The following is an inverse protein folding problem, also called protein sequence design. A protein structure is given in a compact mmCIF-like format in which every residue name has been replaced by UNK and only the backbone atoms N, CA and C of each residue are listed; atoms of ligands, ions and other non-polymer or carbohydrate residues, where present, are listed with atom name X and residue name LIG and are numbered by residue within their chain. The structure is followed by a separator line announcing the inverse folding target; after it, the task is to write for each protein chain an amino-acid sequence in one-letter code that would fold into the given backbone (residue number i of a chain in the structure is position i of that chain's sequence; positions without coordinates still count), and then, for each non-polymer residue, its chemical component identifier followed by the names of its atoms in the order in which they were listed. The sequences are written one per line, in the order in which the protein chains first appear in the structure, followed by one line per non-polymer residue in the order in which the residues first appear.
data_IF_270595356362
#
_entry.id   IF_270595356362
#
_cell.length_a   1.000
_cell.length_b   1.000
_cell.length_c   1.000
_cell.angle_alpha   90.00
_cell.angle_beta   90.00
_cell.angle_gamma   90.00
#
_symmetry.space_group_name_H-M   'P 1'
#
loop_
_entity.id
_entity.type
_entity.pdbx_description
1 polymer ?
#
# COMPACT_ATOMS: atom_id res chain seq x y z
N UNK A 1 -15.21 -42.30 -13.05
CA UNK A 1 -14.86 -41.66 -14.31
C UNK A 1 -15.79 -41.16 -15.09
N UNK A 2 -16.16 -40.33 -15.38
CA UNK A 2 -17.13 -39.61 -16.27
C UNK A 2 -17.74 -38.37 -15.72
N UNK A 3 -17.17 -37.09 -16.04
CA UNK A 3 -16.92 -36.15 -17.18
C UNK A 3 -17.99 -35.14 -17.42
N UNK A 4 -17.52 -34.31 -16.42
CA UNK A 4 -18.37 -32.50 -16.88
C UNK A 4 -18.44 -31.88 -17.93
N UNK A 5 -18.97 -33.11 -19.07
CA UNK A 5 -18.64 -32.90 -20.39
C UNK A 5 -20.02 -32.49 -21.39
N UNK A 6 -21.18 -32.68 -20.61
CA UNK A 6 -22.51 -32.61 -21.17
C UNK A 6 -23.67 -31.45 -20.91
N UNK A 7 -22.99 -30.39 -20.50
CA UNK A 7 -23.91 -29.15 -20.51
C UNK A 7 -23.61 -28.38 -21.48
N UNK A 8 -22.67 -28.59 -22.95
CA UNK A 8 -22.34 -27.96 -24.09
C UNK A 8 -22.97 -27.88 -24.85
N UNK A 9 -23.85 -29.13 -25.17
CA UNK A 9 -23.81 -29.68 -26.55
C UNK A 9 -25.18 -29.92 -26.67
N UNK A 10 -26.38 -29.52 -26.10
CA UNK A 10 -27.51 -29.30 -26.74
C UNK A 10 -28.58 -28.16 -26.60
N UNK A 11 -28.46 -26.74 -27.92
CA UNK A 11 -28.98 -25.88 -27.85
C UNK A 11 -28.88 -24.82 -29.53
N UNK A 12 -29.05 -25.91 -30.37
CA UNK A 12 -29.05 -24.78 -31.27
C UNK A 12 -30.25 -25.71 -32.56
N UNK A 13 -31.54 -24.61 -32.49
CA UNK A 13 -32.63 -24.47 -32.75
C UNK A 13 -33.58 -23.60 -32.47
N UNK A 14 -34.32 -22.74 -33.02
CA UNK A 14 -35.36 -22.17 -32.93
C UNK A 14 -35.06 -20.61 -32.07
N UNK A 15 -34.81 -19.33 -32.50
CA UNK A 15 -35.33 -18.43 -33.05
C UNK A 15 -36.13 -17.29 -30.87
N UNK A 16 -35.16 -16.10 -31.10
CA UNK A 16 -35.91 -15.17 -30.71
C UNK A 16 -35.04 -14.86 -29.51
N UNK A 17 -34.08 -13.81 -28.93
CA UNK A 17 -33.91 -13.21 -27.81
C UNK A 17 -33.21 -13.90 -26.88
N UNK A 18 -31.29 -13.92 -27.17
CA UNK A 18 -30.87 -13.62 -26.13
C UNK A 18 -30.16 -12.47 -25.80
N UNK A 19 -30.93 -12.21 -24.78
CA UNK A 19 -30.48 -11.23 -23.86
C UNK A 19 -28.99 -11.32 -23.00
N UNK A 20 -27.85 -10.52 -23.61
CA UNK A 20 -26.57 -11.25 -23.78
C UNK A 20 -26.36 -10.51 -21.48
N UNK A 21 -25.90 -11.72 -21.11
CA UNK A 21 -24.81 -11.30 -19.79
C UNK A 21 -24.26 -10.06 -19.46
N UNK A 22 -23.62 -9.74 -21.14
CA UNK A 22 -22.96 -8.96 -21.38
C UNK A 22 -23.39 -7.01 -21.37
N UNK A 23 -24.45 -6.74 -20.88
CA UNK A 23 -24.69 -5.60 -21.06
C UNK A 23 -24.81 -5.22 -19.60
N UNK A 24 -25.06 -5.92 -18.58
CA UNK A 24 -24.43 -5.24 -17.17
C UNK A 24 -23.00 -4.85 -16.71
N UNK A 25 -22.52 -4.84 -17.35
CA UNK A 25 -21.18 -4.83 -17.32
C UNK A 25 -20.77 -3.05 -18.09
N UNK A 26 -21.88 -2.71 -18.56
CA UNK A 26 -21.25 -1.72 -19.77
C UNK A 26 -22.19 -0.24 -19.59
N UNK A 27 -23.19 -0.45 -18.58
CA UNK A 27 -24.37 0.90 -18.21
C UNK A 27 -24.07 1.06 -16.60
N UNK A 28 -22.99 1.81 -16.31
CA UNK A 28 -22.90 2.11 -14.81
C UNK A 28 -24.27 3.04 -14.50
N UNK A 29 -25.16 2.59 -13.80
CA UNK A 29 -26.34 3.96 -13.43
C UNK A 29 -25.71 4.86 -12.87
N UNK A 30 -26.94 6.38 -13.09
CA UNK A 30 -26.10 7.77 -12.45
C UNK A 30 -26.03 7.64 -10.91
N UNK A 31 -24.82 8.09 -10.57
CA UNK A 31 -25.13 8.49 -9.03
C UNK A 31 -25.66 8.95 -9.00
N UNK A 32 -26.78 9.09 -7.56
CA UNK A 32 -27.61 10.38 -7.25
C UNK A 32 -26.31 10.61 -5.60
N UNK A 33 -26.12 11.87 -5.81
CA UNK A 33 -25.66 12.55 -4.47
C UNK A 33 -25.97 13.61 -4.17
N UNK A 34 -26.66 13.12 -2.76
CA UNK A 34 -27.93 13.80 -1.72
C UNK A 34 -27.19 13.48 -0.08
N UNK A 35 -27.05 15.08 0.11
CA UNK A 35 -26.43 15.41 1.84
C UNK A 35 -25.39 15.76 1.94
N UNK A 36 -24.90 16.70 2.92
CA UNK A 36 -23.75 17.44 3.13
C UNK A 36 -22.76 16.44 3.94
N UNK A 37 -21.49 16.74 4.20
CA UNK A 37 -20.62 15.77 4.30
C UNK A 37 -20.82 16.31 6.19
N UNK A 38 -20.83 14.71 6.97
CA UNK A 38 -21.26 14.63 8.48
C UNK A 38 -19.68 14.93 8.80
N UNK A 39 -19.39 15.25 9.81
CA UNK A 39 -18.20 15.84 10.63
C UNK A 39 -17.23 14.86 10.53
N UNK A 40 -17.45 13.56 10.60
CA UNK A 40 -16.86 12.05 11.31
C UNK A 40 -16.68 11.75 9.45
N UNK A 41 -17.29 11.67 8.93
CA UNK A 41 -17.03 11.05 7.16
C UNK A 41 -15.79 12.44 6.99
N UNK A 42 -16.38 13.76 6.91
CA UNK A 42 -14.78 15.02 6.59
C UNK A 42 -13.75 14.33 7.48
N UNK A 43 -13.52 13.72 8.57
CA UNK A 43 -12.39 13.25 9.32
C UNK A 43 -11.50 12.20 8.96
N UNK A 44 -12.63 10.97 8.49
CA UNK A 44 -12.06 10.43 7.92
C UNK A 44 -11.13 10.51 6.26
N UNK A 45 -12.04 11.27 5.64
CA UNK A 45 -11.38 11.36 4.63
C UNK A 45 -10.34 12.48 4.70
N UNK A 46 -10.40 13.19 5.45
CA UNK A 46 -9.09 14.34 5.69
C UNK A 46 -8.40 13.62 6.31
N UNK A 47 -8.50 12.62 7.02
CA UNK A 47 -6.96 11.70 7.57
C UNK A 47 -6.88 10.92 6.66
N UNK A 48 -7.21 10.08 5.14
CA UNK A 48 -7.04 9.55 4.34
C UNK A 48 -6.15 10.43 3.02
N UNK A 49 -6.78 11.84 2.80
CA UNK A 49 -5.99 12.85 2.02
C UNK A 49 -4.20 12.70 2.69
N UNK A 50 -4.32 12.76 3.84
CA UNK A 50 -3.23 13.43 4.38
C UNK A 50 -1.94 12.32 4.30
N UNK A 51 -2.53 10.87 4.33
CA UNK A 51 -1.65 9.64 4.15
C UNK A 51 -1.64 9.47 3.01
N UNK A 52 -2.30 9.72 1.71
CA UNK A 52 -2.23 9.69 0.32
C UNK A 52 -1.24 10.74 -0.44
N UNK A 53 -1.15 11.87 0.73
CA UNK A 53 0.10 13.07 0.35
C UNK A 53 1.27 12.37 0.90
N UNK A 54 1.31 12.03 1.97
CA UNK A 54 2.79 11.48 2.69
C UNK A 54 3.10 10.26 1.54
N UNK A 55 2.15 9.06 1.40
CA UNK A 55 2.24 8.23 0.03
C UNK A 55 2.73 8.69 -1.38
N UNK A 56 2.11 9.32 -1.81
CA UNK A 56 2.78 10.14 -3.23
C UNK A 56 4.25 11.08 -2.62
N UNK A 57 4.49 10.89 -1.75
CA UNK A 57 6.23 11.45 -1.44
C UNK A 57 6.52 11.06 -1.69
N UNK A 58 6.50 9.63 -0.72
CA UNK A 58 7.63 8.59 -0.99
C UNK A 58 7.66 7.84 -2.33
N UNK A 59 6.03 7.74 -3.09
CA UNK A 59 6.24 6.81 -4.15
C UNK A 59 6.83 7.87 -5.57
N UNK A 60 6.77 9.52 -5.29
CA UNK A 60 7.74 10.35 -5.96
C UNK A 60 9.12 10.03 -5.58
N UNK A 61 9.31 9.69 -4.71
CA UNK A 61 11.10 9.52 -4.41
C UNK A 61 11.73 8.11 -5.07
N UNK A 62 10.63 7.00 -4.93
CA UNK A 62 10.96 6.01 -5.88
C UNK A 62 11.08 6.16 -7.51
N UNK A 63 9.90 7.01 -7.52
CA UNK A 63 9.91 6.99 -9.38
C UNK A 63 10.87 7.79 -9.96
N UNK A 64 11.87 8.81 -9.20
CA UNK A 64 12.70 9.59 -9.24
C UNK A 64 13.78 9.08 -9.50
N UNK A 65 13.77 7.90 -8.80
CA UNK A 65 15.41 7.17 -9.31
C UNK A 65 15.29 6.01 -9.90
N UNK A 66 14.12 5.19 -9.64
CA UNK A 66 13.66 3.50 -9.94
C UNK A 66 12.43 3.79 -11.05
N UNK A 67 11.91 4.72 -10.82
CA UNK A 67 10.76 4.45 -11.99
C UNK A 67 10.91 5.09 -13.79
N UNK A 68 9.80 5.55 -14.29
CA UNK A 68 9.70 5.77 -15.83
C UNK A 68 10.07 7.50 -15.67
N UNK A 69 10.95 8.21 -16.86
CA UNK A 69 11.24 9.64 -16.30
C UNK A 69 10.51 10.46 -17.81
N UNK A 70 9.05 10.96 -17.29
CA UNK A 70 8.54 11.31 -18.51
C UNK A 70 7.87 12.21 -18.09
N UNK A 71 6.39 13.29 -18.56
CA UNK A 71 5.78 13.98 -18.32
C UNK A 71 4.65 13.69 -17.41
N UNK A 72 4.25 12.24 -16.90
CA UNK A 72 2.61 12.16 -16.66
C UNK A 72 2.67 12.69 -14.98
N UNK A 73 3.71 12.34 -14.29
CA UNK A 73 4.21 12.25 -13.16
C UNK A 73 5.59 13.08 -12.87
N UNK A 74 5.77 14.06 -11.65
CA UNK A 74 6.74 14.72 -11.22
C UNK A 74 7.79 13.62 -11.17
N UNK A 75 8.97 13.50 -11.88
CA UNK A 75 10.09 12.63 -11.80
C UNK A 75 11.19 13.17 -11.37
N UNK A 76 12.67 12.32 -11.64
CA UNK A 76 13.93 12.85 -11.63
C UNK A 76 14.95 12.76 -12.50
N UNK A 77 15.89 12.44 -12.06
CA UNK A 77 16.81 11.91 -13.97
C UNK A 77 16.86 10.33 -14.07
N UNK A 78 16.38 9.92 -13.11
CA UNK A 78 16.42 8.69 -13.20
C UNK A 78 17.77 7.73 -12.67
N UNK A 79 18.18 6.50 -11.85
CA UNK A 79 19.78 6.23 -11.68
C UNK A 79 19.52 4.49 -11.82
N UNK A 80 20.48 4.74 -13.13
CA UNK A 80 20.65 3.19 -13.94
C UNK A 80 20.91 2.03 -13.14
N UNK A 81 21.57 2.66 -12.10
CA UNK A 81 21.93 1.39 -11.55
C UNK A 81 21.36 0.52 -10.48
N UNK A 82 20.25 1.68 -9.70
CA UNK A 82 19.47 1.57 -8.83
C UNK A 82 18.09 0.85 -9.58
N UNK A 83 17.79 1.65 -10.33
CA UNK A 83 17.22 1.06 -11.45
C UNK A 83 17.48 -0.68 -12.31
N UNK A 84 18.40 -1.15 -12.82
CA UNK A 84 19.26 -2.60 -12.68
C UNK A 84 18.39 -3.81 -11.45
N UNK A 85 19.25 -2.76 -10.31
CA UNK A 85 19.49 -3.33 -9.04
C UNK A 85 17.67 -4.02 -8.47
N UNK A 86 16.85 -3.23 -8.83
CA UNK A 86 14.91 -2.93 -8.62
C UNK A 86 14.63 -4.13 -9.80
N UNK A 87 15.24 -4.01 -10.97
CA UNK A 87 15.02 -4.85 -12.23
C UNK A 87 15.12 -6.51 -11.76
N UNK A 88 16.18 -6.60 -11.04
CA UNK A 88 16.17 -8.79 -9.98
C UNK A 88 15.01 -8.68 -9.61
N UNK A 89 14.05 -7.70 -8.63
CA UNK A 89 12.93 -7.84 -8.64
C UNK A 89 11.82 -8.60 -9.86
N UNK A 90 12.18 -7.74 -11.11
CA UNK A 90 10.51 -7.90 -11.99
C UNK A 90 11.10 -6.99 -13.01
N UNK A 91 11.51 -7.30 -14.49
CA UNK A 91 11.78 -6.38 -15.60
C UNK A 91 10.92 -5.15 -15.84
N UNK A 92 9.51 -5.05 -15.31
CA UNK A 92 8.84 -4.01 -15.65
C UNK A 92 8.63 -3.15 -14.25
N UNK A 93 9.41 -3.12 -13.24
CA UNK A 93 9.81 -2.05 -11.83
C UNK A 93 9.58 -1.06 -12.34
N UNK A 94 10.34 -0.13 -13.06
CA UNK A 94 10.06 1.18 -13.48
C UNK A 94 8.50 1.43 -14.14
N UNK A 95 7.88 0.67 -14.98
CA UNK A 95 6.48 1.03 -14.74
C UNK A 95 5.54 1.00 -13.72
N UNK A 96 5.92 -0.35 -13.11
CA UNK A 96 4.71 -0.33 -11.41
C UNK A 96 4.90 0.77 -10.83
N UNK A 97 6.21 1.15 -10.50
CA UNK A 97 6.37 2.14 -9.29
C UNK A 97 5.86 3.72 -10.11
N UNK A 98 6.16 3.32 -11.27
CA UNK A 98 5.28 5.36 -12.26
C UNK A 98 3.81 4.88 -12.22
N UNK A 99 2.77 3.80 -12.45
CA UNK A 99 1.87 3.66 -12.86
C UNK A 99 1.61 4.10 -11.48
N UNK A 100 1.70 3.13 -10.16
CA UNK A 100 1.38 3.64 -8.85
C UNK A 100 1.36 4.93 -7.98
N UNK A 101 2.62 5.65 -8.53
CA UNK A 101 2.93 6.97 -7.97
C UNK A 101 1.59 7.93 -9.18
N UNK A 102 1.27 7.49 -9.99
CA UNK A 102 0.32 8.22 -10.92
C UNK A 102 -0.69 8.25 -10.03
N UNK A 103 -0.73 7.12 -9.75
CA UNK A 103 -2.66 6.70 -8.72
C UNK A 103 -2.76 7.52 -7.50
N UNK A 104 -1.29 7.76 -6.94
CA UNK A 104 -1.59 8.06 -5.35
C UNK A 104 -1.73 9.67 -5.70
N UNK A 105 -0.84 10.18 -6.63
CA UNK A 105 -1.09 11.43 -7.25
C UNK A 105 -2.80 11.84 -7.31
N UNK A 106 -3.64 10.95 -8.17
CA UNK A 106 -4.64 11.02 -8.37
C UNK A 106 -5.69 11.29 -7.12
N UNK A 107 -5.30 10.32 -5.84
CA UNK A 107 -5.82 9.72 -4.48
C UNK A 107 -6.13 11.00 -3.70
N UNK A 108 -4.69 11.44 -3.69
CA UNK A 108 -5.04 12.84 -2.16
C UNK A 108 -5.44 14.17 -3.22
N UNK A 109 -5.00 14.02 -4.32
CA UNK A 109 -5.83 15.39 -5.29
C UNK A 109 -7.53 15.50 -5.25
N UNK A 110 -8.05 14.07 -5.68
CA UNK A 110 -9.31 14.02 -5.50
C UNK A 110 -10.39 14.23 -4.08
N UNK A 111 -9.48 13.26 -2.79
CA UNK A 111 -9.77 13.48 -2.04
C UNK A 111 -10.03 14.80 -1.29
N UNK A 112 -9.09 16.21 -1.39
CA UNK A 112 -8.62 17.03 -1.10
C UNK A 112 -9.53 18.19 -1.81
N UNK A 113 -9.67 17.93 -3.02
CA UNK A 113 -10.84 18.43 -4.13
C UNK A 113 -12.25 18.10 -3.52
N UNK A 114 -12.24 17.03 -3.23
CA UNK A 114 -13.79 16.49 -2.74
C UNK A 114 -14.28 16.92 -1.36
N UNK A 115 -13.21 17.32 -0.08
CA UNK A 115 -13.26 18.10 1.12
C UNK A 115 -13.60 19.40 0.69
N UNK A 116 -12.82 20.21 -0.20
CA UNK A 116 -13.16 21.58 -0.79
C UNK A 116 -14.32 22.19 -1.46
N UNK A 117 -14.92 21.25 -1.96
CA UNK A 117 -15.99 21.20 -2.90
C UNK A 117 -17.56 21.07 -1.44
N UNK A 118 -16.52 20.31 -0.86
CA UNK A 118 -18.33 20.14 0.66
C UNK A 118 -17.74 21.70 1.75
N UNK A 119 -17.28 22.58 1.20
CA UNK A 119 -16.63 23.60 2.48
C UNK A 119 -15.74 22.92 3.69
N UNK A 120 -15.17 21.40 3.33
CA UNK A 120 -14.48 20.93 4.87
C UNK A 120 -13.20 21.54 4.16
N UNK A 121 -12.14 21.51 5.57
CA UNK A 121 -10.95 21.63 5.64
C UNK A 121 -10.23 20.23 4.93
N UNK A 122 -9.30 20.73 3.80
CA UNK A 122 -8.60 19.90 3.30
C UNK A 122 -6.99 19.52 4.54
N UNK A 123 -6.48 18.53 3.91
CA UNK A 123 -5.23 18.31 4.33
C UNK A 123 -4.18 18.58 3.58
N UNK A 124 -3.03 19.92 4.53
CA UNK A 124 -1.89 20.33 3.65
C UNK A 124 -0.96 20.28 5.00
N UNK A 125 -0.11 19.58 4.24
CA UNK A 125 1.03 19.57 4.68
C UNK A 125 2.45 20.04 4.12
N UNK A 126 1.74 21.19 3.39
CA UNK A 126 3.74 21.67 2.56
C UNK A 126 4.69 22.36 3.68
N UNK A 127 3.90 22.90 5.35
CA UNK A 127 4.62 23.13 5.96
C UNK A 127 5.82 22.51 6.44
N UNK A 128 5.62 21.04 6.48
CA UNK A 128 6.31 20.10 6.41
C UNK A 128 6.88 19.18 5.77
N UNK A 129 7.26 19.76 4.49
CA UNK A 129 8.50 19.15 3.67
C UNK A 129 9.46 19.70 3.51
N UNK A 130 9.99 19.18 5.10
CA UNK A 130 11.23 19.84 5.61
C UNK A 130 12.69 18.55 5.52
N UNK A 131 12.06 17.85 5.08
CA UNK A 131 13.08 16.55 5.20
C UNK A 131 13.99 16.79 4.14
N UNK A 132 15.54 16.01 4.38
CA UNK A 132 16.05 16.46 2.96
C UNK A 132 15.87 15.03 2.20
N UNK A 133 16.56 15.04 0.80
CA UNK A 133 16.04 14.34 -0.36
C UNK A 133 17.59 13.48 0.02
N UNK A 134 17.64 12.24 -1.18
CA UNK A 134 18.63 11.91 -1.18
C UNK A 134 19.60 12.75 -2.01
N UNK A 135 20.80 12.01 -1.99
CA UNK A 135 22.36 13.35 -2.63
C UNK A 135 22.31 12.26 -3.77
N UNK A 136 22.15 10.95 -4.32
CA UNK A 136 22.25 9.81 -4.91
C UNK A 136 21.57 10.94 -6.21
N UNK A 137 22.76 10.75 -7.92
CA UNK A 137 22.38 10.55 -9.09
C UNK A 137 20.82 10.30 -9.41
N UNK A 138 20.23 11.57 -10.02
CA UNK A 138 18.86 10.99 -10.00
C UNK A 138 17.84 11.54 -9.58
N UNK A 139 17.71 11.74 -8.12
CA UNK A 139 16.84 12.35 -7.22
C UNK A 139 16.87 13.98 -7.14
N UNK A 140 15.68 14.69 -7.11
CA UNK A 140 15.35 15.70 -6.70
C UNK A 140 15.65 16.58 -5.81
N UNK A 141 16.39 17.27 -5.37
CA UNK A 141 17.21 18.07 -4.41
C UNK A 141 16.19 18.95 -3.49
N UNK A 142 14.72 18.45 -3.39
CA UNK A 142 13.83 19.63 -2.68
C UNK A 142 13.28 18.80 -0.96
N UNK A 143 12.71 19.50 -0.82
CA UNK A 143 12.27 19.11 0.76
C UNK A 143 11.10 17.81 0.89
N UNK A 144 11.26 16.79 1.12
CA UNK A 144 10.46 15.74 1.48
C UNK A 144 9.72 15.53 3.11
N UNK A 145 8.51 14.71 3.09
CA UNK A 145 7.10 15.19 4.20
C UNK A 145 8.11 13.29 4.67
N UNK A 146 8.56 12.32 3.66
CA UNK A 146 8.93 10.79 4.37
C UNK A 146 10.17 11.21 4.16
N UNK A 147 11.23 10.04 4.88
CA UNK A 147 12.51 9.09 4.56
C UNK A 147 12.60 8.19 4.66
N UNK A 148 13.16 7.97 3.26
CA UNK A 148 13.43 6.15 3.09
C UNK A 148 14.71 5.94 3.14
N UNK A 149 15.63 6.66 3.72
CA UNK A 149 16.75 6.67 3.95
C UNK A 149 17.50 5.65 5.30
N UNK A 150 16.01 5.38 6.09
CA UNK A 150 16.03 5.27 7.81
C UNK A 150 15.64 4.05 7.77
N UNK A 151 14.83 3.01 7.08
CA UNK A 151 13.45 2.35 7.09
C UNK A 151 13.48 0.98 8.50
N UNK A 152 12.52 0.97 8.89
CA UNK A 152 12.24 -0.46 9.99
C UNK A 152 11.26 -1.31 9.13
N UNK A 153 11.29 -1.98 8.12
CA UNK A 153 10.10 -2.37 7.45
C UNK A 153 9.44 -3.60 8.49
N UNK A 154 8.17 -3.61 8.81
CA UNK A 154 7.50 -4.96 9.05
C UNK A 154 7.52 -5.34 8.25
N UNK A 155 8.14 -7.13 7.79
CA UNK A 155 7.90 -8.05 7.28
C UNK A 155 6.42 -8.97 7.60
N UNK A 156 5.94 -8.86 8.62
CA UNK A 156 4.84 -9.48 9.30
C UNK A 156 3.09 -9.60 8.11
N UNK A 157 3.21 -8.55 7.52
CA UNK A 157 2.07 -8.90 6.84
C UNK A 157 2.63 -10.14 5.17
N UNK A 158 3.53 -10.42 5.35
CA UNK A 158 3.54 -11.46 4.53
C UNK A 158 3.27 -12.87 4.85
N UNK A 159 3.29 -13.04 6.28
CA UNK A 159 2.97 -14.34 6.62
C UNK A 159 1.54 -14.09 7.45
N UNK A 160 1.02 -12.54 7.53
CA UNK A 160 -0.40 -12.27 7.55
C UNK A 160 -1.15 -12.82 6.49
N UNK A 161 -0.83 -13.05 5.41
CA UNK A 161 -1.74 -13.66 4.05
C UNK A 161 -1.48 -14.94 4.61
N UNK A 162 -0.18 -15.83 4.30
CA UNK A 162 -0.28 -16.86 4.48
C UNK A 162 -0.48 -17.56 5.28
N UNK A 163 -0.67 -17.35 6.65
CA UNK A 163 -1.12 -18.30 7.90
C UNK A 163 -2.72 -18.41 7.65
N UNK A 164 -2.95 -19.78 7.45
CA UNK A 164 -4.88 -20.34 7.91
C UNK A 164 -5.12 -20.32 8.84
N UNK A 165 -4.48 -19.83 9.93
CA UNK A 165 -4.92 -20.30 11.31
C UNK A 165 -4.42 -18.88 12.50
N UNK A 166 -4.08 -17.98 11.75
CA UNK A 166 -3.77 -16.72 12.50
C UNK A 166 -4.07 -15.85 11.78
N UNK A 167 -4.74 -14.30 12.77
CA UNK A 167 -5.56 -13.35 11.87
C UNK A 167 -5.43 -11.93 12.97
N UNK A 168 -4.54 -11.04 12.64
CA UNK A 168 -4.06 -9.99 13.37
C UNK A 168 -5.74 -9.62 14.18
N UNK A 169 -7.17 -9.78 13.60
CA UNK A 169 -8.27 -8.93 13.83
C UNK A 169 -8.43 -10.19 15.50
N UNK A 170 -8.16 -11.09 15.79
CA UNK A 170 -8.02 -11.87 17.01
C UNK A 170 -7.01 -11.78 17.75
N UNK A 171 -6.06 -10.91 17.70
CA UNK A 171 -5.13 -10.57 18.97
C UNK A 171 -3.67 -11.28 18.42
N UNK A 172 -4.03 -12.46 17.23
CA UNK A 172 -2.52 -13.41 16.83
C UNK A 172 -1.40 -12.26 16.49
N UNK A 173 0.14 -12.79 16.91
CA UNK A 173 1.17 -12.34 16.18
C UNK A 173 1.41 -13.37 15.06
N UNK A 174 2.41 -12.56 14.46
CA UNK A 174 3.03 -13.31 13.22
C UNK A 174 4.28 -12.98 13.24
N UNK A 175 4.89 -13.85 12.79
CA UNK A 175 6.35 -13.86 12.33
C UNK A 175 6.84 -12.67 10.99
N UNK A 176 8.22 -12.48 11.35
CA UNK A 176 8.81 -11.43 10.04
C UNK A 176 8.97 -12.07 9.21
N UNK A 177 8.93 -12.35 8.04
CA UNK A 177 9.42 -12.40 6.68
C UNK A 177 10.67 -12.73 6.61
N UNK A 178 11.11 -11.30 6.81
CA UNK A 178 12.29 -10.66 6.71
C UNK A 178 13.19 -10.12 8.18
N UNK A 179 13.66 -11.07 9.30
CA UNK A 179 13.70 -10.79 10.77
C UNK A 179 14.71 -9.65 10.48
N UNK A 180 15.83 -9.25 9.97
CA UNK A 180 16.37 -8.08 10.28
C UNK A 180 16.35 -6.54 9.27
N UNK A 181 14.89 -6.91 8.94
CA UNK A 181 14.79 -5.63 8.12
C UNK A 181 13.95 -5.39 8.84
N UNK A 182 13.00 -6.02 9.73
CA UNK A 182 11.89 -5.52 11.21
C UNK A 182 12.66 -4.43 12.47
N UNK A 183 14.03 -4.90 11.99
CA UNK A 183 14.95 -4.00 12.98
C UNK A 183 15.88 -3.04 12.77
N UNK A 184 16.75 -2.26 13.36
CA UNK A 184 17.79 -1.55 12.73
C UNK A 184 17.16 -0.36 11.57
N UNK A 185 17.96 0.20 10.50
CA UNK A 185 17.30 1.22 10.25
C UNK A 185 18.05 1.24 8.88
N UNK A 186 17.38 1.03 7.51
CA UNK A 186 17.70 0.34 6.39
C UNK A 186 17.71 1.24 5.26
N UNK A 187 18.73 1.84 4.32
CA UNK A 187 17.74 2.37 2.76
C UNK A 187 17.21 1.76 2.35
N UNK A 188 16.30 2.14 1.58
CA UNK A 188 14.90 1.68 0.46
C UNK A 188 15.65 2.25 -0.71
N UNK A 189 16.16 3.61 -0.48
CA UNK A 189 16.92 4.23 -1.52
C UNK A 189 18.11 4.37 -1.36
N UNK A 190 19.23 4.47 -2.60
CA UNK A 190 20.71 5.10 -2.19
C UNK A 190 20.44 6.56 -1.62
N UNK A 191 21.37 6.47 -0.36
CA UNK A 191 21.23 7.90 0.06
C UNK A 191 22.57 8.42 -0.58
N UNK A 192 23.54 8.45 -1.18
CA UNK A 192 24.34 9.14 -2.09
C UNK A 192 24.89 7.65 -3.23
N UNK A 193 25.79 8.48 -4.07
CA UNK A 193 25.96 7.63 -4.87
C UNK A 193 27.23 6.79 -4.52
N UNK A 194 28.10 6.52 -2.81
CA UNK A 194 28.22 5.92 -2.15
C UNK A 194 27.27 4.38 -2.05
N UNK A 195 26.39 4.47 -2.02
CA UNK A 195 25.56 3.18 -2.06
C UNK A 195 25.09 2.44 -3.05
N UNK A 196 25.68 2.76 -4.19
CA UNK A 196 25.58 2.29 -5.62
C UNK A 196 27.05 1.13 -6.04
N UNK A 197 27.69 0.62 -4.75
CA UNK A 197 28.36 -0.03 -4.51
C UNK A 197 28.65 -0.58 -2.94
N UNK A 198 29.37 -1.99 -2.93
CA UNK A 198 29.32 -3.04 -4.02
C UNK A 198 28.04 -3.17 -4.24
N UNK A 199 27.87 -4.01 -5.33
CA UNK A 199 26.74 -4.56 -6.46
C UNK A 199 25.61 -5.10 -4.78
N UNK A 200 26.53 -5.49 -4.19
CA UNK A 200 25.26 -6.43 -3.14
C UNK A 200 24.44 -5.47 -2.09
N UNK A 201 25.35 -4.32 -1.75
CA UNK A 201 25.10 -3.42 -0.85
C UNK A 201 23.67 -2.66 -1.70
N UNK A 202 23.69 -2.41 -2.67
CA UNK A 202 22.95 -1.17 -4.07
C UNK A 202 21.26 -2.79 -4.15
N UNK A 203 21.90 -4.03 -3.88
CA UNK A 203 20.68 -5.04 -4.22
C UNK A 203 19.81 -5.24 -2.55
N UNK A 204 20.44 -5.27 -1.86
CA UNK A 204 19.98 -5.10 -0.46
C UNK A 204 18.87 -3.81 -0.46
N UNK A 205 19.46 -3.03 -1.00
CA UNK A 205 18.53 -1.47 -1.06
C UNK A 205 17.09 -1.55 -1.74
N UNK A 206 17.81 -2.56 -3.06
CA UNK A 206 16.34 -2.15 -3.76
C UNK A 206 15.54 -3.66 -3.11
N UNK A 207 16.43 -4.49 -2.63
CA UNK A 207 15.06 -6.00 -1.84
C UNK A 207 14.51 -5.15 -1.08
N UNK A 208 15.32 -4.19 0.22
CA UNK A 208 14.44 -3.13 1.59
C UNK A 208 13.52 -2.25 0.70
N UNK A 209 13.34 -1.54 -0.60
CA UNK A 209 12.63 -1.25 -1.57
C UNK A 209 10.95 -2.28 -1.68
N UNK A 210 11.49 -3.34 -2.53
CA UNK A 210 10.38 -4.18 -2.27
C UNK A 210 9.57 -4.35 -1.62
N UNK A 211 10.01 -4.43 -0.11
CA UNK A 211 9.45 -5.30 0.78
C UNK A 211 8.77 -4.07 1.08
N UNK A 212 9.49 -3.17 1.44
CA UNK A 212 8.61 -1.49 1.95
C UNK A 212 7.21 -1.13 0.77
N UNK A 213 7.40 -1.56 -0.43
CA UNK A 213 6.14 -1.11 -1.13
C UNK A 213 5.30 -2.10 -0.72
N UNK A 214 5.30 -3.30 -0.85
CA UNK A 214 4.20 -4.32 0.33
C UNK A 214 3.89 -3.67 1.34
N UNK A 215 4.74 -2.85 2.08
CA UNK A 215 4.06 -2.87 3.59
C UNK A 215 2.93 -1.88 3.59
N UNK A 216 3.84 -0.24 2.96
CA UNK A 216 2.89 0.60 2.13
C UNK A 216 1.40 0.30 1.84
N UNK A 217 1.54 -0.42 0.36
CA UNK A 217 0.28 -0.85 -0.09
C UNK A 217 -0.65 -1.56 0.94
N UNK A 218 -0.30 -2.54 1.50
CA UNK A 218 -0.84 -3.06 2.94
C UNK A 218 -1.50 -2.54 3.54
N UNK A 219 -0.64 -1.42 3.98
CA UNK A 219 -1.74 -0.64 5.07
C UNK A 219 -2.62 0.02 4.83
N UNK A 220 -2.22 1.15 3.15
CA UNK A 220 -4.12 1.27 2.25
C UNK A 220 -4.71 -0.02 2.49
N UNK A 221 -4.22 -0.97 2.11
CA UNK A 221 -5.26 -2.23 1.59
C UNK A 221 -6.02 -2.37 2.58
N UNK A 222 -5.76 -2.50 4.32
CA UNK A 222 -6.17 -2.88 5.57
C UNK A 222 -7.17 -1.50 6.02
N UNK A 223 -6.79 -0.26 5.68
CA UNK A 223 -7.37 0.67 6.20
C UNK A 223 -8.49 1.39 6.02
N UNK A 224 -9.08 1.33 4.43
CA UNK A 224 -9.86 1.76 3.44
C UNK A 224 -11.00 0.79 4.11
N UNK A 225 -10.89 -0.49 4.05
CA UNK A 225 -12.49 -1.03 4.55
C UNK A 225 -12.28 -1.06 6.02
N UNK A 226 -11.30 -0.73 7.60
CA UNK A 226 -11.18 -0.89 8.26
C UNK A 226 -12.23 0.78 8.15
N UNK A 227 -12.06 1.77 8.12
CA UNK A 227 -12.40 3.49 7.94
C UNK A 227 -13.99 3.08 6.99
N UNK A 228 -14.19 2.38 5.92
CA UNK A 228 -15.63 2.01 5.41
C UNK A 228 -16.27 1.73 6.62
N UNK A 229 -16.39 1.14 7.56
CA UNK A 229 -17.60 0.57 8.78
C UNK A 229 -17.78 1.86 9.49
N UNK A 230 -16.98 2.90 9.08
CA UNK A 230 -17.34 4.38 10.44
C UNK A 230 -18.13 5.83 9.54
N UNK A 231 -18.36 5.06 8.27
CA UNK A 231 -18.69 6.32 7.42
C UNK A 231 -20.27 6.38 7.37
N UNK A 232 -20.68 7.45 7.32
CA UNK A 232 -22.42 7.34 7.29
C UNK A 232 -22.71 7.83 5.67
N UNK A 233 -22.37 8.31 5.11
CA UNK A 233 -22.61 8.38 3.45
C UNK A 233 -22.36 7.73 3.01
N UNK A 234 -23.41 7.35 2.11
CA UNK A 234 -23.51 5.94 0.99
C UNK A 234 -22.17 7.01 -0.21
N UNK A 235 -22.47 7.93 -0.33
CA UNK A 235 -21.43 8.61 -1.46
C UNK A 235 -19.87 8.40 -0.83
N UNK A 236 -19.59 8.99 0.37
CA UNK A 236 -17.87 8.70 1.15
C UNK A 236 -17.95 7.04 1.17
N UNK A 237 -18.88 6.19 1.52
CA UNK A 237 -18.65 4.88 1.15
C UNK A 237 -18.13 4.43 0.01
N UNK A 238 -18.82 4.72 -0.87
CA UNK A 238 -18.28 4.61 -2.62
C UNK A 238 -17.08 5.01 -2.65
N UNK A 239 -16.41 6.25 -2.26
CA UNK A 239 -15.14 6.62 -2.28
C UNK A 239 -14.40 5.49 -1.75
N UNK A 240 -14.72 5.33 -0.22
CA UNK A 240 -13.63 4.08 0.48
C UNK A 240 -13.61 3.24 -0.37
N UNK A 241 -14.66 2.72 -0.87
CA UNK A 241 -15.11 1.46 -1.45
C UNK A 241 -14.70 1.19 -3.00
N UNK A 242 -13.64 2.30 -3.74
CA UNK A 242 -13.61 2.33 -4.88
C UNK A 242 -11.92 2.49 -4.92
N UNK A 243 -11.04 3.67 -3.97
CA UNK A 243 -9.89 3.69 -3.53
C UNK A 243 -9.52 2.58 -3.12
N UNK A 244 -9.79 2.01 -1.99
CA UNK A 244 -9.67 0.71 -1.16
C UNK A 244 -9.20 -0.14 -2.14
N UNK A 245 -10.14 -0.93 -3.02
CA UNK A 245 -9.55 -1.95 -3.56
C UNK A 245 -8.55 -1.10 -4.66
N UNK A 246 -8.71 -0.13 -5.00
CA UNK A 246 -6.83 0.11 -6.08
C UNK A 246 -5.98 -0.42 -4.83
N UNK A 247 -5.97 0.40 -4.35
CA UNK A 247 -4.52 -0.26 -3.09
C UNK A 247 -4.55 -1.52 -2.96
N UNK A 248 -5.80 -2.72 -3.04
CA UNK A 248 -5.64 -4.37 -2.88
C UNK A 248 -4.88 -4.56 -4.15
N UNK A 249 -4.89 -4.13 -5.48
CA UNK A 249 -3.99 -4.37 -6.53
C UNK A 249 -3.08 -3.85 -6.59
N UNK A 250 -2.25 -2.50 -5.73
CA UNK A 250 -1.04 -2.30 -5.94
C UNK A 250 -0.35 -3.66 -4.64
N UNK A 251 -1.11 -3.54 -3.39
CA UNK A 251 -0.62 -4.54 -2.46
C UNK A 251 -0.07 -6.16 -3.27
N UNK A 252 -1.15 -6.89 -4.11
CA UNK A 252 -0.86 -7.85 -4.86
C UNK A 252 -0.15 -8.00 -5.84
N UNK A 253 -0.05 -6.51 -6.13
CA UNK A 253 2.06 -6.35 -6.92
C UNK A 253 2.46 -6.67 -6.75
N UNK A 254 2.86 -5.78 -5.62
CA UNK A 254 4.17 -5.65 -4.85
C UNK A 254 4.56 -6.73 -3.93
N UNK A 255 3.81 -7.81 -3.06
CA UNK A 255 4.03 -8.41 -2.32
C UNK A 255 4.35 -10.05 -3.34
N UNK A 256 3.79 -9.76 -4.63
CA UNK A 256 4.56 -10.94 -5.71
C UNK A 256 5.68 -10.35 -5.80
N UNK A 257 6.32 -9.53 -5.96
CA UNK A 257 7.23 -8.44 -6.76
C UNK A 257 8.62 -8.85 -5.63
N UNK A 258 7.93 -8.46 -3.92
CA UNK A 258 8.59 -8.80 -3.00
C UNK A 258 9.17 -10.21 -2.43
N UNK A 259 8.41 -10.87 -3.08
CA UNK A 259 9.13 -12.30 -3.15
C UNK A 259 9.80 -13.08 -3.89
N UNK A 260 10.53 -12.00 -5.28
CA UNK A 260 11.74 -12.24 -5.82
C UNK A 260 12.66 -11.74 -5.28
N UNK A 261 12.89 -11.05 -4.54
CA UNK A 261 14.36 -10.45 -3.25
C UNK A 261 15.23 -11.93 -3.41
N UNK A 262 16.17 -11.66 -4.05
CA UNK A 262 17.53 -12.65 -4.02
C UNK A 262 17.76 -13.16 -2.34
N UNK A 263 18.12 -14.24 -1.79
CA UNK A 263 19.09 -13.78 -0.72
C UNK A 263 20.06 -13.33 -0.91
N UNK A 264 20.33 -12.82 0.08
CA UNK A 264 22.40 -12.10 0.04
C UNK A 264 22.32 -11.53 2.10
N UNK A 265 23.49 -11.20 1.87
CA UNK A 265 23.90 -10.78 3.14
C UNK A 265 24.94 -9.59 2.72
N UNK A 266 24.35 -8.24 3.01
CA UNK A 266 24.79 -6.99 2.68
C UNK A 266 26.51 -6.85 3.27
N UNK A 267 27.40 -6.59 2.47
CA UNK A 267 28.74 -6.63 3.22
C UNK A 267 28.87 -5.27 3.64
N UNK A 268 28.15 -4.52 3.36
CA UNK A 268 27.85 -3.03 4.10
C UNK A 268 27.43 -2.86 5.33
N UNK A 269 26.11 -3.49 5.83
CA UNK A 269 25.51 -3.32 6.81
C UNK A 269 25.46 -4.96 7.44
N UNK A 270 25.53 -5.76 7.22
CA UNK A 270 25.62 -6.89 7.53
C UNK A 270 23.55 -7.21 7.51
N UNK A 271 23.03 -6.17 7.13
CA UNK A 271 21.72 -6.49 6.73
C UNK A 271 21.16 -7.81 6.07
N UNK A 272 20.81 -8.50 6.41
CA UNK A 272 20.28 -10.57 5.66
C UNK A 272 19.07 -10.92 5.45
N UNK A 273 19.25 -10.87 3.72
CA UNK A 273 17.61 -11.38 3.03
C UNK A 273 17.85 -13.35 3.02
N UNK A 274 17.50 -13.88 3.44
CA UNK A 274 16.90 -15.06 3.59
C UNK A 274 16.58 -15.57 2.65
N UNK A 275 16.59 -17.15 2.30
CA UNK A 275 15.83 -18.02 1.39
C UNK A 275 14.70 -18.08 1.81
N UNK A 276 13.51 -17.00 1.17
CA UNK A 276 12.39 -17.86 1.80
C UNK A 276 11.66 -18.88 1.85
N UNK A 277 12.25 -19.45 -0.11
CA UNK A 277 11.50 -21.09 -0.30
C UNK A 277 12.24 -22.20 0.90
N UNK A 278 13.23 -21.78 1.36
CA UNK A 278 13.62 -23.03 2.56
C UNK A 278 12.84 -23.36 3.19
N UNK A 279 11.78 -22.17 4.01
CA UNK A 279 11.32 -22.89 5.41
C UNK A 279 9.42 -22.86 5.22
N UNK A 280 9.39 -23.84 4.38
CA UNK A 280 7.78 -24.13 4.18
C UNK A 280 6.95 -23.52 3.85
N UNK A 281 6.11 -23.61 3.66
CA UNK A 281 4.29 -22.74 3.50
C UNK A 281 4.67 -21.87 3.52
N UNK A 282 4.27 -21.16 4.54
CA UNK A 282 4.39 -19.79 5.12
C UNK A 282 5.32 -18.90 4.64
N UNK A 283 6.58 -18.97 4.17
CA UNK A 283 7.21 -18.02 3.40
C UNK A 283 7.46 -18.50 1.91
N UNK A 284 6.70 -19.55 1.31
CA UNK A 284 6.81 -19.81 -0.08
C UNK A 284 6.33 -18.58 -0.88
N UNK A 285 7.26 -18.25 -1.60
CA UNK A 285 7.13 -16.93 -2.54
C UNK A 285 5.99 -17.03 -3.55
N UNK A 286 5.69 -18.13 -4.13
CA UNK A 286 4.71 -17.96 -5.43
C UNK A 286 3.33 -18.22 -5.13
N UNK A 287 2.79 -18.73 -3.50
CA UNK A 287 1.86 -18.39 -2.86
C UNK A 287 1.23 -16.90 -2.50
N UNK A 288 0.63 -16.41 -4.02
CA UNK A 288 0.53 -14.80 -3.79
C UNK A 288 -1.11 -14.85 -3.68
N UNK A 289 -1.56 -15.19 -3.60
CA UNK A 289 -3.03 -15.75 -3.31
C UNK A 289 -3.29 -15.37 -1.55
N UNK A 290 -4.10 -14.93 -0.76
CA UNK A 290 -4.46 -14.96 0.25
C UNK A 290 -5.00 -16.22 0.92
N UNK A 291 -4.49 -16.85 1.73
CA UNK A 291 -4.81 -18.05 2.44
C UNK A 291 -6.30 -17.83 3.07
N UNK A 292 -6.98 -18.62 3.44
CA UNK A 292 -8.41 -18.65 3.97
C UNK A 292 -7.91 -18.56 5.34
N UNK A 293 -8.31 -17.51 6.85
CA UNK A 293 -8.55 -17.49 7.44
C UNK A 293 -9.44 -17.33 8.61
N UNK A 294 -9.59 -17.51 10.27
CA UNK A 294 -10.81 -17.09 10.71
C UNK A 294 -11.18 -15.54 10.44
N UNK A 295 -12.33 -15.88 10.13
CA UNK A 295 -13.02 -14.65 9.93
C UNK A 295 -14.51 -14.29 11.27
N UNK A 296 -15.11 -13.16 11.49
CA UNK A 296 -15.90 -13.10 12.50
C UNK A 296 -15.88 -13.86 13.46
N UNK A 297 -15.91 -15.08 13.81
CA UNK A 297 -15.66 -16.22 14.70
C UNK A 297 -15.28 -17.21 14.61
N UNK A 298 -14.40 -17.82 15.59
CA UNK A 298 -14.26 -19.27 15.18
C UNK A 298 -14.81 -20.66 14.77
N UNK A 299 -16.41 -20.38 15.36
CA UNK A 299 -17.49 -21.64 14.69
C UNK A 299 -17.48 -21.05 13.16
N UNK A 300 -17.14 -20.50 12.12
CA UNK A 300 -17.33 -20.06 11.03
C UNK A 300 -16.04 -21.11 10.35
N UNK A 301 -16.73 -21.43 9.12
CA UNK A 301 -15.00 -21.93 8.07
C UNK A 301 -14.53 -20.75 7.46
N UNK A 302 -13.24 -21.18 7.99
CA UNK A 302 -12.11 -20.25 7.56
C UNK A 302 -12.37 -19.90 5.93
N UNK A 303 -12.19 -18.81 5.40
CA UNK A 303 -12.08 -17.67 4.40
C UNK A 303 -11.15 -17.17 3.51
N UNK A 304 -10.83 -16.70 2.36
CA UNK A 304 -10.16 -15.78 2.29
C UNK A 304 -10.59 -14.33 2.22
N UNK A 305 -9.82 -13.25 2.95
CA UNK A 305 -10.14 -12.02 3.76
C UNK A 305 -8.68 -11.26 3.03
N UNK A 306 -8.97 -9.57 3.48
CA UNK A 306 -8.03 -8.93 3.38
C UNK A 306 -8.27 -8.31 5.06
N UNK A 307 -7.10 -8.62 5.79
CA UNK A 307 -6.82 -8.41 7.05
C UNK A 307 -5.84 -7.66 7.63
N UNK A 308 -6.18 -6.89 8.62
CA UNK A 308 -7.08 -6.69 9.49
C UNK A 308 -8.16 -5.62 8.78
N UNK A 309 -9.53 -5.73 9.20
CA UNK A 309 -11.15 -4.98 8.69
C UNK A 309 -11.75 -4.62 9.73
N UNK A 310 -11.59 -4.90 11.17
CA UNK A 310 -11.93 -5.31 12.34
C UNK A 310 -11.41 -4.50 13.52
N UNK A 311 -10.68 -3.18 13.08
CA UNK A 311 -10.11 -2.62 14.17
C UNK A 311 -10.38 -1.59 15.02
N UNK A 312 -9.74 -1.68 16.54
CA UNK A 312 -10.08 -0.23 17.61
C UNK A 312 -9.06 0.88 17.02
N UNK A 313 -9.16 2.01 16.75
CA UNK A 313 -7.90 3.01 16.32
C UNK A 313 -7.46 2.56 15.10
N UNK A 314 -7.90 2.63 14.17
CA UNK A 314 -7.70 2.32 12.83
C UNK A 314 -6.43 3.31 12.21
N UNK A 315 -6.77 4.36 12.17
CA UNK A 315 -6.18 5.73 11.67
C UNK A 315 -4.55 5.86 12.86
N UNK A 316 -4.90 5.68 13.95
CA UNK A 316 -4.04 5.77 15.20
C UNK A 316 -2.81 4.51 14.87
N UNK A 317 -3.14 3.52 14.82
CA UNK A 317 -2.42 2.34 14.55
C UNK A 317 -1.86 2.02 12.88
N UNK A 318 -2.44 2.90 11.63
CA UNK A 318 -1.51 3.43 10.92
C UNK A 318 -0.81 4.27 11.00
N UNK A 319 -1.13 5.74 11.72
CA UNK A 319 0.10 6.95 12.24
C UNK A 319 1.30 5.95 12.56
N UNK A 320 1.12 5.15 13.91
CA UNK A 320 1.64 4.31 14.56
C UNK A 320 2.68 3.33 13.79
N UNK A 321 2.30 2.81 12.92
CA UNK A 321 2.81 1.95 12.13
C UNK A 321 3.81 2.53 11.15
N UNK A 322 3.50 3.81 10.41
CA UNK A 322 4.05 4.66 9.70
C UNK A 322 5.32 5.15 10.47
N UNK A 323 5.02 5.28 11.64
CA UNK A 323 6.10 6.27 12.70
C UNK A 323 7.47 5.24 12.81
N UNK A 324 6.97 4.08 13.25
CA UNK A 324 7.67 2.69 13.70
C UNK A 324 8.36 2.24 12.45
N UNK A 325 8.00 2.75 10.81
CA UNK A 325 8.98 2.51 10.06
C UNK A 325 10.10 3.21 9.71
N UNK A 326 9.82 4.76 10.42
CA UNK A 326 10.73 4.96 10.23
C UNK A 326 10.73 6.57 9.29
N UNK A 327 9.72 6.46 8.52
CA UNK A 327 9.26 7.24 7.78
C UNK A 327 8.75 8.64 7.96
N UNK A 328 8.81 9.06 9.38
CA UNK A 328 9.08 10.28 9.64
C UNK A 328 10.30 10.87 10.83
N UNK A 329 11.48 9.98 10.42
CA UNK A 329 12.28 10.26 10.93
C UNK A 329 13.24 11.82 10.62
N UNK A 330 12.82 12.85 11.60
CA UNK A 330 13.65 13.75 10.82
C UNK A 330 12.38 15.22 11.19
N UNK A 331 10.96 14.60 11.48
CA UNK A 331 9.97 15.47 11.66
C UNK A 331 9.63 16.56 12.68
N UNK A 332 9.00 17.41 12.36
CA UNK A 332 9.14 18.09 14.01
C UNK A 332 7.59 17.76 14.45
N UNK A 333 7.61 18.44 16.24
CA UNK A 333 6.75 17.40 17.04
C UNK A 333 5.39 18.42 16.38
N UNK A 334 5.87 19.22 15.79
CA UNK A 334 4.12 20.17 15.46
C UNK A 334 3.91 18.87 14.01
N UNK A 335 3.98 18.20 13.07
CA UNK A 335 3.68 17.60 12.31
C UNK A 335 3.23 16.06 13.14
N UNK A 336 3.83 15.71 14.11
CA UNK A 336 3.41 14.27 14.67
C UNK A 336 1.69 15.11 15.56
N UNK A 337 2.19 16.41 16.19
CA UNK A 337 0.51 17.16 16.60
C UNK A 337 -0.35 16.89 15.55
N UNK A 338 0.34 17.36 14.22
CA UNK A 338 -1.40 17.42 13.26
C UNK A 338 -1.75 15.81 12.98
N UNK A 339 -0.20 15.19 12.84
CA UNK A 339 -0.74 14.22 11.75
C UNK A 339 -2.07 12.70 13.36
N UNK A 340 -1.36 13.49 14.73
CA UNK A 340 -2.44 12.61 15.87
C UNK A 340 -3.59 13.11 15.53
N UNK A 341 -4.02 14.42 15.77
CA UNK A 341 -5.19 14.98 15.67
C UNK A 341 -5.72 14.43 14.48
N UNK A 342 -5.50 14.19 13.33
CA UNK A 342 -6.14 14.14 12.30
C UNK A 342 -6.95 12.62 12.20
N UNK A 343 -5.79 11.65 12.84
CA UNK A 343 -5.82 10.51 12.98
C UNK A 343 -7.19 10.01 14.34
N UNK A 344 -7.18 10.63 15.54
CA UNK A 344 -7.79 10.85 16.33
C UNK A 344 -9.16 11.02 16.23
N UNK A 345 -9.25 12.50 15.20
CA UNK A 345 -10.42 12.45 14.81
C UNK A 345 -11.50 11.46 13.52
N UNK A 346 -10.60 11.00 12.91
CA UNK A 346 -10.82 9.68 12.21
C UNK A 346 -11.04 8.51 12.98
N UNK A 347 -10.58 8.03 13.68
CA UNK A 347 -10.72 7.14 14.96
C UNK A 347 -12.09 7.50 15.37
N UNK A 348 -12.46 8.43 16.00
CA UNK A 348 -13.45 9.10 16.76
C UNK A 348 -14.52 9.23 16.36
N UNK A 349 -14.80 8.84 14.85
CA UNK A 349 -15.75 8.72 13.76
C UNK A 349 -16.90 7.72 13.90
N UNK A 350 -18.11 8.02 13.86
CA UNK A 350 -18.99 7.03 14.49
C UNK A 350 -19.80 6.37 12.98
N UNK A 351 -20.48 5.07 12.75
CA UNK A 351 -21.29 4.80 12.11
C UNK A 351 -22.91 5.28 12.55
N UNK A 352 -23.49 6.37 11.77
CA UNK A 352 -24.95 5.88 12.17
C UNK A 352 -25.42 7.79 13.49
N UNK A 353 -24.09 8.32 13.60
CA UNK A 353 -24.54 9.70 14.45
C UNK A 353 -24.55 10.63 13.74
#
# INVERSE_FOLDING_TARGET
MSSRRSFLLKGAAAGAATIGAGRLLADAPLAEASGGLTPGDAAILRFLAALETLETDLWQQYNELGGIQDGEVPGGSGNPAYTDALSVLDSDMAQYIHDNTDDEFTHFTFLNAYLKTHGMAQANLEKFRTLPSSTATGAQQIGRLTNLMQLTVDTSWWTRYRSDSKNPDFGDTLPQAIPDLATGQHPGIPRSNADLSPPDHLQAIANTAGFHFAFIEQGGTSLYPSLAQRVTSTEVLRILLSIGPTETMHFQTWQDKAGNAPPLTDPSTGLTFPDLNADGELLQTNLIMPEPTIFLDRKFPIVSIIRPTETDGAAMGALKALTANGLFIGQSAEFFSVMTNLAQAADAARHGT
#
